data_IF_706705234735
#
_entry.id   IF_706705234735
#
_cell.length_a   1.000
_cell.length_b   1.000
_cell.length_c   1.000
_cell.angle_alpha   90.00
_cell.angle_beta   90.00
_cell.angle_gamma   90.00
#
_symmetry.space_group_name_H-M   'P 1'
#
loop_
_entity.id
_entity.type
_entity.pdbx_description
1 polymer ?
#
# COMPACT_ATOMS: atom_id res chain seq x y z
N UNK A 1 -27.98 -1.64 8.67
CA UNK A 1 -28.79 -0.32 7.85
C UNK A 1 -28.60 -0.52 6.42
N UNK A 2 -29.47 -0.38 5.52
CA UNK A 2 -29.79 0.16 3.78
C UNK A 2 -29.51 1.68 3.72
N UNK A 3 -28.34 2.45 3.38
CA UNK A 3 -27.88 3.60 2.81
C UNK A 3 -28.56 3.58 1.00
N UNK A 4 -28.38 4.56 0.52
CA UNK A 4 -28.84 4.71 -0.30
C UNK A 4 -27.65 6.05 -1.19
N UNK A 5 -26.84 6.30 -1.78
CA UNK A 5 -25.82 7.17 -1.98
C UNK A 5 -25.86 7.36 -3.74
N UNK A 6 -25.33 8.31 -3.96
CA UNK A 6 -25.24 9.01 -5.56
C UNK A 6 -24.29 7.96 -6.18
N UNK A 7 -24.97 8.51 -7.80
CA UNK A 7 -23.71 7.63 -8.89
C UNK A 7 -22.05 7.96 -8.31
N UNK A 8 -21.18 8.65 -7.63
CA UNK A 8 -20.30 9.21 -7.24
C UNK A 8 -19.89 8.39 -6.52
N UNK A 9 -20.42 7.51 -5.60
CA UNK A 9 -20.41 6.63 -4.78
C UNK A 9 -20.81 4.81 -5.18
N UNK A 10 -21.93 4.70 -5.88
CA UNK A 10 -21.94 3.47 -5.81
C UNK A 10 -22.19 3.21 -7.58
N UNK A 11 -21.43 3.99 -8.14
CA UNK A 11 -21.20 3.04 -9.55
C UNK A 11 -19.83 2.84 -9.92
N UNK A 12 -19.76 1.54 -10.55
CA UNK A 12 -18.44 1.21 -11.15
C UNK A 12 -18.12 1.46 -12.46
N UNK A 13 -16.74 2.03 -12.55
CA UNK A 13 -16.40 1.84 -13.71
C UNK A 13 -16.28 3.14 -15.15
N UNK A 14 -15.84 2.39 -15.98
CA UNK A 14 -15.33 1.57 -16.49
C UNK A 14 -13.90 1.20 -16.32
N UNK A 15 -13.12 0.07 -15.61
CA UNK A 15 -12.18 0.12 -15.60
C UNK A 15 -11.02 1.12 -16.73
N UNK A 16 -10.37 2.17 -16.72
CA UNK A 16 -9.58 2.66 -17.79
C UNK A 16 -10.76 3.74 -18.35
N UNK A 17 -10.42 3.89 -19.51
CA UNK A 17 -11.18 4.73 -20.61
C UNK A 17 -12.49 4.64 -21.06
N UNK A 18 -12.31 3.03 -20.89
CA UNK A 18 -14.17 2.33 -21.64
C UNK A 18 -14.05 0.92 -21.34
N UNK A 19 -15.06 0.30 -21.16
CA UNK A 19 -15.67 -0.77 -20.92
C UNK A 19 -16.69 -1.20 -19.94
N UNK A 20 -16.76 -2.24 -19.49
CA UNK A 20 -18.07 -3.14 -18.57
C UNK A 20 -18.00 -2.51 -17.67
N UNK A 21 -18.93 -1.68 -16.84
CA UNK A 21 -19.98 -1.19 -15.75
C UNK A 21 -20.96 -0.64 -15.46
N UNK A 22 -21.28 0.05 -13.96
CA UNK A 22 -22.59 -0.84 -13.75
C UNK A 22 -22.72 0.03 -12.65
N UNK A 23 -23.59 0.04 -11.26
CA UNK A 23 -24.24 0.49 -10.00
C UNK A 23 -23.42 -0.67 -9.28
N UNK A 24 -23.11 -0.56 -8.18
CA UNK A 24 -22.36 -1.35 -7.01
C UNK A 24 -23.30 -0.99 -5.69
N UNK A 25 -22.79 -2.12 -4.77
CA UNK A 25 -23.78 -2.33 -3.44
C UNK A 25 -22.71 -2.92 -2.59
N UNK A 26 -22.06 -1.65 -1.80
CA UNK A 26 -21.33 -1.67 -0.62
C UNK A 26 -21.58 -2.33 0.40
N UNK A 27 -20.83 -3.32 1.12
CA UNK A 27 -20.83 -3.80 2.22
C UNK A 27 -19.85 -2.98 3.29
N UNK A 28 -20.39 -2.84 4.42
CA UNK A 28 -19.63 -1.71 5.26
C UNK A 28 -19.71 -2.64 7.03
N UNK A 29 -18.60 -2.85 7.28
CA UNK A 29 -18.51 -3.28 8.86
C UNK A 29 -18.30 -2.14 9.59
N UNK A 30 -18.83 -1.72 10.68
CA UNK A 30 -19.58 -0.72 12.09
C UNK A 30 -18.05 -1.48 12.98
N UNK A 31 -17.33 -1.29 13.42
CA UNK A 31 -16.03 -1.01 14.14
C UNK A 31 -16.69 -0.60 15.81
N UNK A 32 -17.89 0.13 15.39
CA UNK A 32 -18.84 0.46 16.87
C UNK A 32 -18.13 1.59 17.05
N UNK A 33 -19.34 2.33 18.31
CA UNK A 33 -19.50 3.87 18.26
C UNK A 33 -18.27 4.70 18.87
N UNK A 34 -17.24 3.83 19.58
CA UNK A 34 -15.99 3.64 20.24
C UNK A 34 -14.87 3.91 19.13
N UNK A 35 -15.19 4.09 17.99
CA UNK A 35 -14.59 4.19 17.12
C UNK A 35 -15.26 5.24 15.81
N UNK A 36 -14.22 6.67 15.12
CA UNK A 36 -14.49 6.84 14.17
C UNK A 36 -14.95 8.48 15.12
N UNK A 37 -15.30 9.61 14.52
CA UNK A 37 -15.25 10.91 14.84
C UNK A 37 -16.50 11.24 15.85
N UNK A 38 -17.16 10.52 16.53
CA UNK A 38 -18.40 10.75 17.70
C UNK A 38 -19.25 11.80 16.61
N UNK A 39 -19.01 12.29 15.57
CA UNK A 39 -20.66 13.16 14.51
C UNK A 39 -21.56 12.14 14.74
N UNK A 40 -22.51 12.87 15.03
CA UNK A 40 -24.36 11.88 14.50
C UNK A 40 -24.23 11.60 13.18
N UNK A 41 -23.39 12.38 12.66
CA UNK A 41 -23.40 12.07 10.38
C UNK A 41 -22.54 11.27 10.67
N UNK A 42 -22.07 10.21 11.57
CA UNK A 42 -21.05 9.42 11.45
C UNK A 42 -21.59 7.54 11.00
N UNK A 43 -21.47 7.99 9.41
CA UNK A 43 -22.21 6.72 8.98
C UNK A 43 -20.97 6.12 8.04
N UNK A 44 -21.44 4.66 6.96
CA UNK A 44 -20.72 5.06 5.59
C UNK A 44 -20.29 5.68 4.56
N UNK A 45 -19.43 5.94 4.04
CA UNK A 45 -18.96 6.36 3.45
C UNK A 45 -18.03 8.14 4.16
N UNK A 46 -18.04 7.94 5.75
CA UNK A 46 -17.15 8.56 6.37
C UNK A 46 -15.63 8.59 6.64
N UNK A 47 -15.04 9.20 6.15
CA UNK A 47 -13.84 9.15 6.42
C UNK A 47 -12.73 8.62 7.75
N UNK A 48 -14.10 8.59 8.79
CA UNK A 48 -13.00 8.65 10.29
C UNK A 48 -12.92 7.08 10.09
N UNK A 49 -12.91 6.09 9.61
CA UNK A 49 -12.36 4.68 9.87
C UNK A 49 -13.18 3.98 10.91
N UNK A 50 -14.54 4.57 11.45
CA UNK A 50 -15.78 3.54 12.12
C UNK A 50 -16.16 2.55 10.86
N UNK A 51 -16.55 3.17 9.89
CA UNK A 51 -17.21 2.13 8.68
C UNK A 51 -16.64 1.82 7.75
N UNK A 52 -15.58 0.38 7.72
CA UNK A 52 -15.04 -0.03 6.74
C UNK A 52 -15.68 -0.40 5.90
N UNK A 53 -15.64 -0.31 4.34
CA UNK A 53 -15.96 -1.10 3.26
C UNK A 53 -15.12 -2.18 3.18
N UNK A 54 -15.58 -3.19 3.41
CA UNK A 54 -15.63 -4.67 3.65
C UNK A 54 -15.34 -6.04 2.31
N UNK A 55 -16.44 -5.27 1.22
CA UNK A 55 -16.94 -6.40 0.30
C UNK A 55 -17.91 -5.21 -0.57
N UNK A 56 -17.03 -5.27 -2.17
CA UNK A 56 -18.41 -4.64 -3.29
C UNK A 56 -18.67 -5.47 -3.90
N UNK A 57 -20.08 -5.21 -4.62
CA UNK A 57 -20.71 -5.91 -5.23
C UNK A 57 -21.32 -5.11 -6.79
N UNK A 58 -20.52 -5.45 -7.63
CA UNK A 58 -20.70 -4.67 -9.27
C UNK A 58 -21.69 -5.02 -9.74
N UNK A 59 -22.82 -4.79 -10.40
CA UNK A 59 -24.23 -5.38 -11.22
C UNK A 59 -23.39 -4.56 -12.62
N UNK A 60 -22.63 -5.25 -13.34
CA UNK A 60 -22.11 -4.87 -14.45
C UNK A 60 -23.24 -4.82 -15.66
N UNK A 61 -24.04 -3.94 -15.83
CA UNK A 61 -25.00 -3.74 -16.99
C UNK A 61 -24.48 -2.97 -18.06
N UNK A 62 -23.73 -2.30 -17.85
CA UNK A 62 -23.62 -1.21 -19.52
C UNK A 62 -22.10 -1.40 -19.99
N UNK A 63 -21.63 -0.97 -20.59
CA UNK A 63 -20.53 -0.95 -21.66
C UNK A 63 -20.45 0.56 -21.98
N UNK A 64 -19.16 1.08 -21.35
CA UNK A 64 -18.99 2.84 -21.42
C UNK A 64 -18.11 2.57 -22.51
N UNK A 65 -18.51 3.62 -23.57
CA UNK A 65 -17.47 3.76 -24.62
C UNK A 65 -16.31 5.62 -24.14
N UNK A 66 -15.53 5.58 -25.13
CA UNK A 66 -14.52 6.60 -24.71
C UNK A 66 -15.51 8.10 -24.22
N UNK A 67 -16.40 8.49 -24.84
CA UNK A 67 -16.92 9.57 -25.06
C UNK A 67 -17.77 9.33 -23.94
N UNK A 68 -17.90 8.46 -23.18
CA UNK A 68 -18.97 8.63 -22.14
C UNK A 68 -20.38 7.52 -22.41
N UNK A 69 -20.94 7.54 -23.30
CA UNK A 69 -22.17 6.89 -23.55
C UNK A 69 -21.98 5.59 -22.94
N UNK A 70 -23.38 4.95 -22.71
CA UNK A 70 -23.21 3.56 -21.91
C UNK A 70 -24.79 3.13 -22.69
N UNK A 71 -24.13 1.89 -23.57
CA UNK A 71 -24.97 0.87 -23.84
C UNK A 71 -25.35 -0.13 -22.70
N UNK A 72 -26.30 -0.92 -22.95
CA UNK A 72 -26.40 -2.16 -22.20
C UNK A 72 -25.77 -3.62 -22.81
N UNK A 73 -25.24 -4.35 -21.47
CA UNK A 73 -24.49 -5.35 -22.17
C UNK A 73 -25.31 -6.52 -22.62
N UNK A 74 -24.94 -7.29 -23.50
CA UNK A 74 -26.23 -8.39 -24.00
C UNK A 74 -26.18 -9.39 -22.73
N UNK A 75 -25.10 -9.47 -22.02
CA UNK A 75 -24.77 -10.61 -21.01
C UNK A 75 -24.42 -9.59 -19.71
N UNK A 76 -25.60 -8.88 -18.82
CA UNK A 76 -24.98 -9.02 -17.70
C UNK A 76 -24.14 -9.18 -16.75
N UNK A 77 -23.39 -8.72 -15.48
CA UNK A 77 -23.00 -10.00 -14.93
C UNK A 77 -22.23 -9.52 -13.62
N UNK A 78 -21.85 -10.21 -12.83
CA UNK A 78 -21.85 -9.60 -11.22
C UNK A 78 -20.44 -9.43 -11.50
N UNK A 79 -19.72 -8.36 -10.80
CA UNK A 79 -17.73 -8.87 -10.21
C UNK A 79 -18.30 -8.07 -8.60
N UNK A 80 -17.33 -9.06 -7.95
CA UNK A 80 -16.95 -8.70 -6.47
C UNK A 80 -15.84 -8.60 -6.20
N UNK A 81 -15.44 -7.75 -5.47
CA UNK A 81 -14.11 -7.31 -4.37
C UNK A 81 -14.59 -7.78 -2.18
N UNK A 82 -13.71 -8.29 -2.32
CA UNK A 82 -13.75 -8.26 -0.90
C UNK A 82 -12.59 -7.97 -0.60
N UNK A 83 -12.18 -7.41 0.60
CA UNK A 83 -10.96 -6.85 0.25
C UNK A 83 -10.37 -7.71 1.91
N UNK A 84 -9.43 -8.99 1.51
CA UNK A 84 -8.89 -9.67 2.53
C UNK A 84 -8.68 -9.45 3.96
N UNK A 85 -7.49 -8.28 3.90
CA UNK A 85 -6.76 -7.68 5.12
C UNK A 85 -8.22 -7.06 6.04
N UNK A 86 -8.97 -6.01 5.27
CA UNK A 86 -10.21 -5.50 6.12
C UNK A 86 -11.07 -6.50 6.76
N UNK A 87 -11.18 -7.46 5.82
CA UNK A 87 -12.23 -8.33 6.56
C UNK A 87 -11.72 -9.41 7.91
N UNK A 88 -10.41 -9.61 7.40
CA UNK A 88 -9.47 -10.48 8.68
C UNK A 88 -9.40 -9.16 9.62
N UNK A 89 -9.48 -8.05 9.16
CA UNK A 89 -9.50 -6.91 10.63
C UNK A 89 -10.79 -7.13 11.35
N UNK A 90 -11.93 -6.97 10.46
CA UNK A 90 -13.35 -6.95 11.26
C UNK A 90 -13.58 -8.55 11.91
N UNK A 91 -12.90 -9.64 11.51
CA UNK A 91 -13.47 -11.02 11.80
C UNK A 91 -12.55 -11.42 12.94
N UNK A 92 -11.03 -10.58 13.40
CA UNK A 92 -10.49 -10.80 14.31
C UNK A 92 -10.50 -9.67 15.07
N UNK A 93 -11.56 -8.78 15.30
CA UNK A 93 -12.20 -7.72 16.38
C UNK A 93 -10.67 -6.43 16.17
N UNK A 94 -10.15 -6.18 15.33
CA UNK A 94 -9.40 -5.30 15.21
C UNK A 94 -9.42 -3.88 14.32
N UNK A 95 -9.19 -2.91 14.87
CA UNK A 95 -9.74 -1.36 14.04
C UNK A 95 -8.99 -1.09 13.14
N UNK A 96 -7.71 -1.66 12.94
CA UNK A 96 -6.50 -1.69 12.28
C UNK A 96 -6.09 -3.08 11.33
N UNK A 97 -6.20 -2.51 9.94
CA UNK A 97 -5.15 -4.15 8.93
C UNK A 97 -3.82 -4.41 10.01
N UNK A 98 -3.19 -3.60 10.11
CA UNK A 98 -2.15 -3.34 10.49
C UNK A 98 -2.17 -4.25 11.96
N UNK A 99 -3.05 -4.70 12.86
CA UNK A 99 -3.25 -5.26 13.63
C UNK A 99 -3.87 -7.06 13.39
N UNK A 100 -3.72 -7.68 12.10
CA UNK A 100 -4.03 -8.65 11.98
C UNK A 100 -2.90 -9.28 11.89
N UNK A 101 -2.98 -10.94 12.11
CA UNK A 101 -1.91 -11.64 11.78
C UNK A 101 -1.20 -11.89 10.07
N UNK A 102 -1.63 -11.06 9.31
CA UNK A 102 -1.07 -10.63 7.75
C UNK A 102 0.06 -9.71 8.05
N UNK A 103 0.15 -8.85 8.93
CA UNK A 103 0.93 -7.58 9.51
C UNK A 103 1.25 -7.70 10.64
N UNK A 104 0.77 -8.07 11.70
CA UNK A 104 2.12 -8.27 13.06
C UNK A 104 3.36 -9.14 12.49
N UNK A 105 3.62 -10.59 11.74
CA UNK A 105 4.49 -10.64 11.80
C UNK A 105 5.57 -9.89 11.08
N UNK A 106 5.71 -8.60 9.74
CA UNK A 106 5.64 -8.06 9.48
C UNK A 106 6.60 -6.86 10.08
N UNK A 107 5.73 -6.57 11.39
CA UNK A 107 5.68 -5.24 12.26
C UNK A 107 6.55 -5.65 13.32
N UNK A 108 6.78 -7.08 13.62
CA UNK A 108 7.21 -7.50 14.80
C UNK A 108 8.89 -7.66 14.38
N UNK A 109 9.15 -8.07 12.90
CA UNK A 109 10.64 -8.10 12.51
C UNK A 109 10.72 -6.77 12.62
N UNK A 110 10.47 -5.73 11.88
CA UNK A 110 10.55 -4.64 11.54
C UNK A 110 11.43 -3.61 13.31
N UNK A 111 10.12 -4.24 14.34
CA UNK A 111 10.65 -4.15 15.33
C UNK A 111 11.77 -4.45 16.21
N UNK A 112 11.97 -5.67 15.64
CA UNK A 112 13.20 -6.62 16.22
C UNK A 112 14.99 -5.93 15.33
N UNK A 113 14.44 -5.23 14.34
CA UNK A 113 15.54 -4.80 13.49
C UNK A 113 15.46 -3.54 13.96
N UNK A 114 14.71 -2.41 13.99
CA UNK A 114 14.84 -1.26 14.70
C UNK A 114 15.45 -1.09 16.06
N UNK A 115 14.58 -1.82 16.63
CA UNK A 115 14.06 -1.42 18.61
C UNK A 115 13.44 -0.86 18.89
N UNK A 116 12.36 -0.62 17.81
CA UNK A 116 11.17 0.45 18.33
C UNK A 116 10.07 0.05 17.96
N UNK A 117 9.55 -0.25 19.41
CA UNK A 117 8.47 -0.85 19.12
C UNK A 117 6.93 -0.23 18.54
N UNK A 118 6.22 -1.21 18.03
CA UNK A 118 5.28 -0.58 17.21
C UNK A 118 4.06 -0.32 18.66
N UNK A 119 3.05 0.50 18.33
CA UNK A 119 2.80 1.80 19.26
C UNK A 119 3.13 2.44 20.03
N UNK A 120 4.61 3.02 19.82
CA UNK A 120 5.29 3.82 20.57
C UNK A 120 5.56 4.85 20.16
N UNK A 121 5.14 5.42 19.48
CA UNK A 121 5.59 6.59 18.53
C UNK A 121 5.00 6.76 17.35
N UNK A 122 3.53 7.52 16.82
CA UNK A 122 3.15 7.72 15.71
C UNK A 122 3.73 7.39 14.27
N UNK A 123 4.68 8.52 14.37
CA UNK A 123 5.84 9.01 13.23
C UNK A 123 6.37 6.94 12.85
N UNK A 124 6.84 6.49 13.80
CA UNK A 124 7.62 5.57 13.92
C UNK A 124 6.78 4.12 13.11
N UNK A 125 5.37 4.22 14.11
CA UNK A 125 4.22 3.40 13.53
C UNK A 125 3.87 3.37 12.02
N UNK A 126 3.60 4.88 11.47
CA UNK A 126 3.65 5.35 10.04
C UNK A 126 4.38 4.80 8.97
N UNK A 127 6.00 5.09 9.51
CA UNK A 127 7.05 4.53 8.75
C UNK A 127 7.31 2.96 8.89
N UNK A 128 6.55 2.27 9.84
CA UNK A 128 6.86 0.90 9.78
C UNK A 128 5.84 0.24 9.03
N UNK A 129 4.89 0.71 9.26
CA UNK A 129 3.03 0.37 8.00
C UNK A 129 3.83 0.09 6.24
N UNK A 130 4.45 2.04 6.47
CA UNK A 130 4.88 2.14 5.13
C UNK A 130 5.91 0.93 4.48
N UNK A 131 7.19 0.75 5.45
CA UNK A 131 7.76 -0.52 5.24
C UNK A 131 7.06 -1.76 5.19
N UNK A 132 5.71 -2.20 5.90
CA UNK A 132 5.82 -3.48 5.67
C UNK A 132 4.86 -3.54 4.36
N UNK A 133 4.26 -2.65 4.11
CA UNK A 133 3.48 -2.62 3.01
C UNK A 133 4.03 -2.57 1.83
N UNK A 134 4.85 -2.24 0.93
CA UNK A 134 5.70 -1.36 0.18
C UNK A 134 6.42 -2.88 -0.23
N UNK A 135 6.99 -3.64 0.97
CA UNK A 135 8.41 -4.38 1.19
C UNK A 135 7.26 -5.50 0.80
N UNK A 136 5.82 -6.14 1.35
CA UNK A 136 5.16 -6.66 0.99
C UNK A 136 4.90 -7.07 -1.06
N UNK A 137 4.52 -5.47 -1.61
CA UNK A 137 3.88 -5.29 -3.05
C UNK A 137 5.47 -5.52 -3.49
N UNK A 138 6.28 -5.44 -3.04
CA UNK A 138 7.37 -5.25 -3.81
C UNK A 138 8.22 -6.68 -4.55
N UNK A 139 7.89 -7.87 -3.08
CA UNK A 139 8.41 -9.16 -3.02
C UNK A 139 7.18 -9.57 -3.80
N UNK A 140 5.96 -9.60 -4.39
CA UNK A 140 4.97 -9.80 -5.13
C UNK A 140 5.56 -9.55 -6.84
N UNK A 141 5.59 -8.14 -6.48
CA UNK A 141 5.81 -7.82 -7.92
C UNK A 141 6.97 -8.11 -8.40
N UNK A 142 8.07 -8.26 -7.91
CA UNK A 142 9.04 -9.15 -8.31
C UNK A 142 9.21 -11.07 -8.26
N UNK A 143 8.24 -11.40 -7.55
CA UNK A 143 7.90 -13.25 -7.84
C UNK A 143 7.30 -12.94 -9.09
N UNK A 144 6.45 -11.68 -9.76
CA UNK A 144 5.70 -12.07 -11.20
C UNK A 144 6.74 -11.78 -11.81
N UNK A 145 7.77 -11.52 -11.74
CA UNK A 145 8.75 -10.96 -12.90
C UNK A 145 8.82 -9.67 -13.35
N UNK A 146 8.53 -8.58 -12.75
CA UNK A 146 8.49 -7.21 -12.59
C UNK A 146 10.11 -6.58 -12.36
N UNK A 147 10.70 -6.26 -12.76
CA UNK A 147 12.33 -5.61 -12.50
C UNK A 147 11.70 -4.36 -12.95
N UNK A 148 13.31 -3.20 -11.75
CA UNK A 148 13.04 -2.08 -11.56
C UNK A 148 13.48 -1.68 -12.82
N UNK A 149 12.69 -0.81 -13.35
CA UNK A 149 13.04 0.23 -14.75
C UNK A 149 12.51 1.73 -14.76
N UNK A 150 12.44 2.45 -15.44
CA UNK A 150 12.33 3.94 -15.78
C UNK A 150 11.18 3.87 -16.31
N UNK A 151 10.35 2.45 -16.91
CA UNK A 151 8.80 3.14 -17.43
C UNK A 151 7.93 1.86 -17.22
N UNK A 152 6.67 2.23 -17.42
CA UNK A 152 5.69 1.07 -17.39
C UNK A 152 5.87 0.34 -15.77
N UNK A 153 5.21 -1.01 -15.46
CA UNK A 153 5.27 -1.91 -14.20
C UNK A 153 6.85 -1.61 -13.44
N UNK A 154 8.06 -1.49 -13.99
CA UNK A 154 9.34 -1.20 -13.76
C UNK A 154 9.65 0.13 -13.22
N UNK A 155 8.63 0.88 -13.33
CA UNK A 155 8.94 2.00 -12.67
C UNK A 155 8.11 2.02 -11.40
N UNK A 156 6.61 1.70 -11.29
CA UNK A 156 6.21 1.66 -9.97
C UNK A 156 6.63 0.70 -8.93
N UNK A 157 7.24 -0.41 -9.50
CA UNK A 157 8.52 -1.54 -8.79
C UNK A 157 9.54 -0.38 -8.25
N UNK A 158 10.44 0.42 -9.12
CA UNK A 158 11.44 1.42 -8.63
C UNK A 158 10.82 2.34 -7.45
N UNK A 159 9.50 3.17 -8.20
CA UNK A 159 9.11 4.27 -6.91
C UNK A 159 8.69 3.56 -5.86
N UNK A 160 7.99 2.48 -5.11
CA UNK A 160 7.88 1.56 -4.41
C UNK A 160 8.58 1.29 -3.13
N UNK A 161 10.30 0.65 -4.42
CA UNK A 161 10.86 0.57 -3.58
C UNK A 161 11.89 1.95 -3.01
N UNK A 162 12.10 2.78 -3.70
CA UNK A 162 12.63 4.23 -3.10
C UNK A 162 12.29 5.05 -1.93
N UNK A 163 10.68 4.58 -2.09
CA UNK A 163 9.38 5.12 -0.85
C UNK A 163 10.11 4.18 0.17
N UNK A 164 9.82 2.55 -0.11
CA UNK A 164 10.07 1.86 1.32
C UNK A 164 11.27 1.84 1.86
N UNK A 165 12.52 2.09 0.72
CA UNK A 165 13.74 3.02 1.27
C UNK A 165 13.90 3.67 2.13
N UNK A 166 13.39 4.93 1.16
CA UNK A 166 13.36 6.23 2.25
C UNK A 166 12.69 6.18 4.00
N UNK A 167 11.71 5.18 4.17
CA UNK A 167 10.99 5.24 5.11
C UNK A 167 11.67 4.00 6.49
N UNK A 168 12.25 3.25 5.37
CA UNK A 168 13.29 2.34 5.79
C UNK A 168 14.58 3.24 6.67
N UNK A 169 15.35 3.94 5.79
CA UNK A 169 16.16 4.93 6.36
C UNK A 169 16.01 5.87 7.34
N UNK A 170 14.80 6.18 7.55
CA UNK A 170 14.48 7.03 8.96
C UNK A 170 13.82 6.19 10.05
N UNK A 171 13.93 4.62 10.12
CA UNK A 171 14.10 4.36 11.10
C UNK A 171 15.15 3.13 11.56
N UNK A 172 15.95 2.69 10.79
CA UNK A 172 17.58 2.67 11.08
C UNK A 172 18.48 2.89 9.71
N UNK A 173 19.44 3.08 9.83
CA UNK A 173 20.30 3.33 8.63
C UNK A 173 20.87 2.19 8.26
N UNK A 174 21.63 0.78 9.42
CA UNK A 174 22.66 0.28 8.58
C UNK A 174 21.94 -1.43 8.48
N UNK A 175 20.61 -1.35 8.75
CA UNK A 175 20.21 -2.97 8.46
C UNK A 175 18.79 -2.70 7.11
N UNK A 176 19.12 -4.06 6.24
CA UNK A 176 18.54 -4.21 5.06
C UNK A 176 17.06 -4.51 5.76
N UNK A 177 16.21 -3.51 6.05
CA UNK A 177 14.62 -4.04 6.05
C UNK A 177 14.23 -4.33 5.19
N UNK A 178 13.85 -4.21 3.98
CA UNK A 178 13.58 -4.42 2.76
C UNK A 178 13.66 -5.77 2.78
N UNK A 179 14.95 -6.39 2.76
CA UNK A 179 15.20 -7.91 2.61
C UNK A 179 14.78 -9.27 3.37
N UNK A 180 14.80 -8.24 4.78
CA UNK A 180 13.90 -9.04 6.00
C UNK A 180 12.57 -8.78 5.98
N UNK A 181 12.19 -7.83 5.85
CA UNK A 181 10.31 -7.95 5.59
C UNK A 181 9.88 -8.72 4.06
N UNK A 182 10.75 -8.83 3.11
CA UNK A 182 10.73 -9.64 2.16
C UNK A 182 10.12 -10.95 2.29
N UNK A 183 11.28 -11.78 2.99
CA UNK A 183 11.88 -13.01 3.58
C UNK A 183 10.49 -13.34 4.52
N UNK A 184 10.27 -11.95 5.42
CA UNK A 184 9.07 -12.47 6.28
C UNK A 184 7.76 -12.63 5.65
N UNK A 185 7.59 -11.92 4.39
CA UNK A 185 6.39 -12.26 3.05
C UNK A 185 6.00 -13.47 2.89
N UNK A 186 7.35 -14.31 2.17
CA UNK A 186 7.22 -15.34 1.62
C UNK A 186 7.01 -16.17 2.82
N UNK A 187 7.82 -16.13 4.23
CA UNK A 187 7.62 -17.10 4.95
C UNK A 187 5.80 -17.32 5.36
N UNK A 188 5.12 -16.31 5.11
CA UNK A 188 3.78 -16.18 5.90
C UNK A 188 2.91 -16.66 4.72
N UNK A 189 3.18 -15.79 3.46
CA UNK A 189 2.16 -15.62 2.10
C UNK A 189 2.64 -16.77 1.19
N UNK A 190 4.00 -17.88 1.49
CA UNK A 190 4.49 -18.61 0.24
C UNK A 190 3.76 -20.04 0.00
N UNK A 191 2.82 -19.79 1.30
CA UNK A 191 1.94 -21.80 1.55
C UNK A 191 1.00 -20.98 0.11
N UNK A 192 0.23 -19.84 0.52
CA UNK A 192 -1.02 -19.56 -0.78
C UNK A 192 -0.53 -19.24 -2.00
N UNK A 193 0.76 -18.81 -1.83
CA UNK A 193 1.34 -18.07 -3.26
C UNK A 193 2.75 -18.39 -3.45
N UNK A 194 2.78 -19.85 -4.16
CA UNK A 194 3.92 -20.71 -4.31
C UNK A 194 5.21 -20.35 -4.86
N UNK A 195 4.60 -19.07 -6.21
CA UNK A 195 5.68 -18.00 -6.52
C UNK A 195 6.20 -17.41 -5.73
N UNK A 196 6.01 -16.92 -4.49
CA UNK A 196 7.18 -16.37 -3.70
C UNK A 196 8.07 -17.76 -3.09
N UNK A 197 7.75 -18.74 -2.81
CA UNK A 197 8.71 -19.45 -2.54
C UNK A 197 9.82 -20.28 -3.37
N UNK A 198 9.33 -20.23 -4.46
CA UNK A 198 9.83 -20.56 -5.64
C UNK A 198 11.09 -19.60 -6.47
N UNK A 199 10.65 -18.50 -6.46
CA UNK A 199 11.32 -17.21 -6.71
C UNK A 199 12.20 -16.43 -5.40
N UNK A 200 12.09 -17.05 -4.14
CA UNK A 200 12.64 -16.57 -3.53
C UNK A 200 14.08 -15.53 -3.01
N UNK A 201 15.08 -16.84 -4.06
CA UNK A 201 16.18 -16.09 -4.13
C UNK A 201 16.58 -15.01 -5.37
N UNK A 202 15.41 -15.37 -6.15
CA UNK A 202 15.26 -13.86 -7.28
C UNK A 202 15.41 -12.74 -6.29
N UNK A 203 13.59 -13.02 -5.88
CA UNK A 203 13.38 -11.88 -4.92
C UNK A 203 14.52 -11.37 -4.36
N UNK A 204 15.16 -12.16 -3.55
CA UNK A 204 16.11 -11.26 -2.63
C UNK A 204 17.33 -10.59 -3.02
N UNK A 205 17.92 -11.35 -4.12
CA UNK A 205 19.16 -10.64 -5.09
C UNK A 205 18.27 -9.41 -5.97
N UNK A 206 16.90 -9.12 -6.61
CA UNK A 206 16.87 -8.03 -6.79
C UNK A 206 16.62 -6.82 -5.83
N UNK A 207 15.75 -7.38 -4.80
CA UNK A 207 16.19 -6.28 -3.74
C UNK A 207 17.30 -6.02 -3.15
N UNK A 208 18.27 -6.52 -2.76
CA UNK A 208 19.80 -6.48 -2.59
C UNK A 208 20.37 -5.28 -3.36
N UNK A 209 20.47 -5.85 -4.74
CA UNK A 209 20.94 -5.00 -5.50
C UNK A 209 20.74 -3.53 -6.08
N UNK A 210 18.74 -3.65 -5.75
CA UNK A 210 18.35 -2.03 -5.72
C UNK A 210 18.56 -1.21 -4.50
N UNK A 211 19.52 -1.88 -3.51
CA UNK A 211 19.21 -0.97 -2.33
C UNK A 211 20.80 -0.58 -2.52
N UNK A 212 21.69 -1.60 -2.94
CA UNK A 212 23.32 -0.98 -3.37
C UNK A 212 22.90 0.29 -4.21
N UNK A 213 21.99 -0.35 -5.00
CA UNK A 213 22.18 1.01 -6.14
C UNK A 213 21.43 2.41 -5.32
N UNK A 214 20.75 2.47 -4.42
CA UNK A 214 20.41 3.52 -3.49
C UNK A 214 21.16 4.02 -3.07
N UNK A 215 21.91 2.99 -2.21
CA UNK A 215 22.88 3.83 -1.37
C UNK A 215 23.98 4.22 -2.09
N UNK A 216 23.94 4.11 -2.87
CA UNK A 216 25.49 4.77 -4.11
C UNK A 216 24.68 5.94 -4.16
N UNK A 217 23.20 5.87 -4.66
CA UNK A 217 22.49 7.44 -5.40
C UNK A 217 22.22 8.35 -4.27
N UNK A 218 22.40 7.51 -2.69
CA UNK A 218 22.29 8.41 -1.79
C UNK A 218 23.71 9.47 -1.22
N UNK A 219 24.47 8.61 -1.31
CA UNK A 219 25.63 9.19 -1.28
C UNK A 219 26.27 10.45 -2.04
N UNK A 220 25.90 10.16 -3.30
CA UNK A 220 25.76 11.58 -4.30
C UNK A 220 24.96 12.45 -4.26
N UNK A 221 23.92 12.26 -3.73
CA UNK A 221 22.93 12.90 -3.43
C UNK A 221 23.15 13.95 -2.16
N UNK A 222 23.25 13.50 -0.87
CA UNK A 222 24.10 14.18 0.48
C UNK A 222 25.02 14.96 0.13
N UNK A 223 26.17 14.29 -0.98
CA UNK A 223 26.87 15.09 -1.68
C UNK A 223 26.76 16.25 -2.43
N UNK A 224 25.61 16.44 -3.35
CA UNK A 224 25.00 17.21 -3.67
C UNK A 224 24.13 18.79 -2.50
N UNK A 225 23.15 17.96 -2.00
CA UNK A 225 22.58 18.59 -1.05
C UNK A 225 23.78 19.62 -0.48
N UNK A 226 24.64 18.37 0.89
CA UNK A 226 25.67 19.51 1.43
C UNK A 226 26.62 20.93 0.33
N UNK A 227 27.07 20.52 -0.12
CA UNK A 227 27.79 21.40 -1.63
C UNK A 227 26.62 22.52 -1.84
N UNK A 228 25.19 22.68 -2.10
CA UNK A 228 24.18 23.13 -2.29
C UNK A 228 23.74 24.22 -0.94
N UNK A 229 23.83 23.54 -0.06
CA UNK A 229 23.56 24.07 1.45
C UNK A 229 24.87 25.07 1.77
N UNK A 230 25.83 24.70 1.26
CA UNK A 230 26.98 25.60 1.97
C UNK A 230 27.22 26.96 0.85
N UNK A 231 26.61 26.64 -0.45
CA UNK A 231 26.72 27.79 -1.21
C UNK A 231 25.57 28.88 -1.16
N UNK A 232 24.43 28.30 -0.60
CA UNK A 232 22.92 29.49 0.24
C UNK A 232 23.80 30.13 1.41
N UNK A 233 25.17 28.96 2.46
CA UNK A 233 25.15 29.69 3.70
C UNK A 233 26.12 30.76 3.63
N UNK A 234 26.95 30.87 2.29
CA UNK A 234 28.23 31.80 1.79
C UNK A 234 27.33 32.46 0.90
N UNK A 235 26.48 32.48 0.07
CA UNK A 235 25.60 33.67 0.02
C UNK A 235 24.49 34.59 0.86
N UNK A 236 24.09 33.45 2.05
CA UNK A 236 23.87 34.38 3.34
C UNK A 236 24.94 35.42 3.92
N UNK A 237 25.91 34.50 3.80
CA UNK A 237 27.19 35.43 4.65
C UNK A 237 27.32 36.93 4.09
N UNK A 238 27.55 36.88 2.81
CA UNK A 238 27.65 37.68 1.76
C UNK A 238 26.68 39.44 1.40
N UNK A 239 25.52 38.38 2.55
CA UNK A 239 24.33 39.75 2.50
C UNK A 239 24.11 40.41 4.10
N UNK A 240 25.10 39.83 4.74
CA UNK A 240 24.92 40.30 6.06
C UNK A 240 26.44 40.88 6.47
#
# INVERSE_FOLDING_TARGET
GILRFSEEDNFWGPAGDSGPCGPCSEIHYDFGAGVGCGQPSCAPNCDCGRFSEIWNLVFAQYNQDREGHRTLLPKPNIDTGMGLERTAAAMQGKTSVYETDLFIPLLERISEMTGIKYGSDDNADNSMRIVAEHGRGIAFLIADGVLPENKGLGYVLRRLFCRAQYFSETLTHDKPLLVEVAKETIANMGHVYPELRRNEGHILKVIESELERFQRALLVGRGILHETLIKMREELCDYL
#
